data_IF_476852375703
#
_entry.id   IF_476852375703
#
_cell.length_a   1.000
_cell.length_b   1.000
_cell.length_c   1.000
_cell.angle_alpha   90.00
_cell.angle_beta   90.00
_cell.angle_gamma   90.00
#
_symmetry.space_group_name_H-M   'P 1'
#
loop_
_entity.id
_entity.type
_entity.pdbx_description
1 polymer ?
#
# COMPACT_ATOMS: atom_id res chain seq x y z
N UNK A 1 7.80 29.00 -4.20
CA UNK A 1 6.54 29.07 -4.10
C UNK A 1 6.01 27.70 -3.59
N UNK A 2 6.77 26.81 -2.93
CA UNK A 2 6.69 25.57 -2.85
C UNK A 2 5.83 25.04 -1.63
N UNK A 3 6.19 25.84 -0.41
CA UNK A 3 5.51 25.42 1.33
C UNK A 3 4.41 25.47 1.29
N UNK A 4 3.14 25.02 -0.30
CA UNK A 4 1.91 24.90 0.31
C UNK A 4 1.40 23.17 0.23
N UNK A 5 2.28 22.06 -0.46
CA UNK A 5 1.94 21.05 -0.66
C UNK A 5 2.83 20.17 0.68
N UNK A 6 3.08 20.68 1.79
CA UNK A 6 3.78 19.96 2.77
C UNK A 6 3.27 20.07 3.43
N UNK A 7 3.33 19.06 5.01
CA UNK A 7 2.47 19.03 5.83
C UNK A 7 3.33 18.68 7.47
N UNK A 8 3.05 19.31 8.26
CA UNK A 8 3.76 19.24 9.70
C UNK A 8 2.70 18.18 10.72
N UNK A 9 2.86 17.01 11.37
CA UNK A 9 1.98 16.96 12.11
C UNK A 9 2.52 17.03 13.44
N UNK A 10 1.13 17.53 13.98
CA UNK A 10 1.40 17.82 15.58
C UNK A 10 0.67 16.57 17.15
N UNK A 11 -0.26 16.01 16.06
CA UNK A 11 -0.52 15.43 16.99
C UNK A 11 -0.81 13.95 16.45
N UNK A 12 -1.72 12.23 17.40
CA UNK A 12 -1.60 11.27 17.00
C UNK A 12 -3.00 11.36 16.43
N UNK A 13 -3.87 12.07 16.03
CA UNK A 13 -5.43 12.16 15.70
C UNK A 13 -4.78 12.68 14.09
N UNK A 14 -4.47 14.08 14.14
CA UNK A 14 -3.90 14.64 12.90
C UNK A 14 -2.78 13.38 11.90
N UNK A 15 -1.95 12.76 12.84
CA UNK A 15 -1.22 11.16 11.96
C UNK A 15 -2.02 11.12 11.62
N UNK A 16 -3.18 9.87 11.88
CA UNK A 16 -3.99 9.09 11.60
C UNK A 16 -5.11 9.76 10.84
N UNK A 17 -5.56 10.69 10.74
CA UNK A 17 -6.37 11.28 9.56
C UNK A 17 -5.43 11.47 8.28
N UNK A 18 -4.20 12.12 8.33
CA UNK A 18 -3.10 12.19 7.58
C UNK A 18 -3.02 10.76 6.60
N UNK A 19 -2.64 9.81 7.57
CA UNK A 19 -2.60 8.03 6.54
C UNK A 19 -3.87 8.13 6.16
N UNK A 20 -5.14 8.24 6.72
CA UNK A 20 -6.11 7.57 5.80
C UNK A 20 -6.45 8.67 4.58
N UNK A 21 -6.44 9.95 4.27
CA UNK A 21 -6.52 10.96 3.23
C UNK A 21 -5.61 9.96 2.54
N UNK A 22 -4.11 9.48 2.58
CA UNK A 22 -3.16 9.40 1.76
C UNK A 22 -3.50 7.73 1.07
N UNK A 23 -4.17 6.96 2.07
CA UNK A 23 -5.17 5.62 1.70
C UNK A 23 -6.03 6.00 0.85
N UNK A 24 -6.75 6.80 0.78
CA UNK A 24 -7.72 7.62 0.06
C UNK A 24 -7.60 7.87 -1.46
N UNK A 25 -6.29 9.13 -1.33
CA UNK A 25 -5.83 9.41 -2.34
C UNK A 25 -5.16 8.25 -3.40
N UNK A 26 -4.71 7.12 -2.88
CA UNK A 26 -3.62 6.00 -3.64
C UNK A 26 -4.59 5.26 -3.98
N UNK A 27 -5.69 4.77 -3.42
CA UNK A 27 -6.83 3.62 -4.08
C UNK A 27 -7.69 4.46 -4.89
N UNK A 28 -8.16 5.92 -4.75
CA UNK A 28 -8.32 6.65 -6.04
C UNK A 28 -7.78 6.99 -7.54
N UNK A 29 -6.38 6.64 -7.75
CA UNK A 29 -5.19 6.44 -8.36
C UNK A 29 -5.68 5.66 -9.24
N UNK A 30 -4.96 6.60 -10.50
CA UNK A 30 -5.21 5.59 -11.66
C UNK A 30 -3.99 4.40 -11.98
N UNK A 31 -2.43 4.50 -10.93
CA UNK A 31 -1.68 3.56 -10.55
C UNK A 31 -2.58 2.52 -9.90
N UNK A 32 -3.22 2.80 -8.42
CA UNK A 32 -3.29 1.54 -8.10
C UNK A 32 -4.85 1.06 -8.84
N UNK A 33 -5.46 2.03 -9.75
CA UNK A 33 -5.95 1.12 -10.70
C UNK A 33 -5.74 0.23 -11.90
N UNK A 34 -4.32 0.57 -12.12
CA UNK A 34 -3.28 -0.16 -13.09
C UNK A 34 -2.84 -1.12 -12.36
N UNK A 35 -2.20 -0.95 -10.97
CA UNK A 35 -1.90 -2.08 -10.10
C UNK A 35 -2.87 -3.55 -9.79
N UNK A 36 -4.14 -2.92 -9.63
CA UNK A 36 -5.75 -3.88 -9.55
C UNK A 36 -6.21 -4.74 -11.28
N UNK A 37 -5.10 -4.15 -12.13
CA UNK A 37 -5.54 -4.65 -13.43
C UNK A 37 -4.25 -5.53 -13.95
N UNK A 38 -3.05 -5.67 -13.93
CA UNK A 38 -1.69 -5.95 -13.85
C UNK A 38 -1.76 -6.90 -13.57
N UNK A 39 -2.17 -7.52 -12.09
CA UNK A 39 -1.42 -8.69 -11.47
C UNK A 39 -2.11 -10.11 -12.31
N UNK A 40 -1.08 -11.02 -12.34
CA UNK A 40 -1.49 -12.45 -12.81
C UNK A 40 -2.50 -12.96 -11.86
N UNK A 41 -2.24 -13.22 -11.20
CA UNK A 41 -3.02 -14.02 -9.59
C UNK A 41 -4.16 -13.56 -9.05
N UNK A 42 -5.10 -12.77 -9.60
CA UNK A 42 -6.06 -12.05 -9.09
C UNK A 42 -7.29 -12.92 -10.02
N UNK A 43 -7.08 -14.13 -10.56
CA UNK A 43 -8.79 -14.69 -11.23
C UNK A 43 -9.17 -15.16 -9.97
N UNK A 44 -8.13 -15.97 -9.16
CA UNK A 44 -8.93 -17.26 -8.16
C UNK A 44 -8.88 -16.95 -6.96
N UNK A 45 -9.71 -17.14 -6.23
CA UNK A 45 -9.91 -16.59 -4.88
C UNK A 45 -9.32 -17.32 -3.95
N UNK A 46 -8.24 -16.92 -3.25
CA UNK A 46 -6.48 -17.55 -2.60
C UNK A 46 -7.82 -18.31 -1.06
N UNK A 47 -8.79 -18.11 -1.25
CA UNK A 47 -9.50 -19.36 0.58
C UNK A 47 -10.55 -20.27 -0.29
N UNK A 48 -10.92 -20.05 -1.45
CA UNK A 48 -12.30 -20.79 -1.82
C UNK A 48 -11.58 -21.70 -3.56
N UNK A 49 -10.82 -21.01 -4.13
CA UNK A 49 -10.55 -21.32 -5.49
C UNK A 49 -11.46 -21.04 -6.40
N UNK A 50 -12.16 -20.21 -6.44
CA UNK A 50 -13.72 -20.04 -7.43
C UNK A 50 -12.43 -18.59 -8.13
N UNK A 51 -12.96 -18.78 -9.61
CA UNK A 51 -12.08 -17.90 -10.63
C UNK A 51 -13.12 -16.86 -11.00
N UNK A 52 -12.73 -15.40 -11.20
CA UNK A 52 -13.66 -14.44 -11.42
C UNK A 52 -14.48 -14.99 -13.01
N UNK A 53 -13.94 -15.05 -14.09
CA UNK A 53 -13.83 -15.62 -15.32
C UNK A 53 -14.88 -16.41 -15.37
N UNK A 54 -14.70 -17.34 -14.85
CA UNK A 54 -14.73 -19.01 -14.94
C UNK A 54 -15.99 -19.34 -13.93
N UNK A 55 -16.52 -18.44 -12.67
CA UNK A 55 -17.56 -18.45 -11.79
C UNK A 55 -18.28 -17.31 -11.60
N UNK A 56 -17.88 -16.28 -12.13
CA UNK A 56 -18.78 -14.73 -12.78
C UNK A 56 -18.69 -13.98 -10.86
N UNK A 57 -17.43 -14.19 -10.31
CA UNK A 57 -17.52 -13.52 -9.17
C UNK A 57 -16.42 -12.81 -9.20
N UNK A 58 -16.87 -11.65 -8.32
CA UNK A 58 -15.96 -10.18 -7.87
C UNK A 58 -14.84 -11.11 -7.12
N UNK A 59 -13.72 -10.88 -7.16
CA UNK A 59 -12.62 -10.76 -6.41
C UNK A 59 -11.69 -9.09 -6.37
N UNK A 60 -11.43 -9.07 -5.02
CA UNK A 60 -11.06 -7.85 -4.73
C UNK A 60 -9.25 -8.59 -3.61
N UNK A 61 -8.94 -7.43 -3.45
CA UNK A 61 -7.45 -7.52 -3.10
C UNK A 61 -7.42 -7.32 -1.62
N UNK A 62 -6.52 -7.95 -0.83
CA UNK A 62 -6.47 -7.31 0.39
C UNK A 62 -5.13 -7.87 0.80
N UNK A 63 -4.80 -6.95 1.17
CA UNK A 63 -3.22 -6.75 1.80
C UNK A 63 -2.86 -7.34 2.83
N UNK A 64 -2.34 -7.98 3.14
CA UNK A 64 -2.14 -8.99 4.09
C UNK A 64 -0.24 -8.95 5.19
N UNK A 65 -0.65 -9.22 6.15
CA UNK A 65 0.81 -9.23 6.79
C UNK A 65 0.90 -7.52 7.37
N UNK A 66 0.91 -6.65 5.84
CA UNK A 66 1.12 -5.27 6.00
C UNK A 66 0.25 -4.69 5.34
N UNK A 67 -0.66 -4.19 6.47
CA UNK A 67 -1.63 -3.02 5.70
C UNK A 67 -1.57 -2.12 4.62
N UNK A 68 -2.10 -1.68 4.16
CA UNK A 68 -1.81 0.02 3.33
C UNK A 68 -1.71 1.22 4.52
N UNK A 69 -2.45 0.83 5.53
CA UNK A 69 -2.02 1.80 6.38
C UNK A 69 -0.49 1.61 7.07
N UNK A 70 0.15 0.24 7.47
CA UNK A 70 1.67 -0.04 7.58
C UNK A 70 2.45 0.91 6.24
N UNK A 71 2.15 0.66 5.41
CA UNK A 71 2.84 1.16 4.54
C UNK A 71 2.95 2.49 4.51
N UNK A 72 2.25 3.25 4.45
CA UNK A 72 1.87 4.40 4.64
C UNK A 72 2.68 4.51 6.00
N UNK A 73 2.67 4.15 7.02
CA UNK A 73 2.89 4.84 7.84
C UNK A 73 4.99 4.40 8.02
N UNK A 74 5.28 3.57 7.28
CA UNK A 74 6.42 2.93 7.46
C UNK A 74 7.27 4.26 6.55
N UNK A 75 6.08 4.32 5.23
CA UNK A 75 6.96 5.75 4.67
C UNK A 75 7.07 7.65 5.18
N UNK A 76 6.05 7.64 6.05
CA UNK A 76 5.93 8.84 7.11
C UNK A 76 7.48 8.41 7.82
N UNK A 77 7.36 7.38 8.32
CA UNK A 77 8.90 6.79 9.15
C UNK A 77 9.90 7.72 9.13
N UNK A 78 9.86 7.32 7.30
CA UNK A 78 11.31 7.44 6.56
C UNK A 78 11.51 8.56 6.29
N UNK A 79 10.20 9.60 5.99
CA UNK A 79 10.78 11.60 6.10
C UNK A 79 11.00 11.45 7.29
N UNK A 80 10.09 11.12 7.99
CA UNK A 80 10.53 12.13 9.63
C UNK A 80 12.01 11.55 9.94
N UNK A 81 12.63 10.38 9.43
CA UNK A 81 14.08 10.01 10.06
C UNK A 81 14.61 10.91 9.50
N UNK A 82 14.45 11.48 7.93
CA UNK A 82 15.53 11.91 7.21
C UNK A 82 15.39 13.76 7.27
N UNK A 83 14.39 13.84 8.23
CA UNK A 83 14.14 15.14 8.72
C UNK A 83 13.46 16.19 7.36
N UNK A 84 12.38 15.17 6.59
CA UNK A 84 12.18 15.82 5.23
C UNK A 84 10.45 16.18 5.86
N UNK A 85 9.84 16.96 5.14
CA UNK A 85 8.47 17.67 5.12
C UNK A 85 7.90 16.54 4.71
N UNK A 86 6.54 16.27 5.26
CA UNK A 86 5.24 15.45 4.37
C UNK A 86 4.85 15.59 3.26
N UNK A 87 4.63 14.67 2.22
CA UNK A 87 3.63 15.16 0.93
C UNK A 87 3.43 14.03 0.52
N UNK A 88 1.66 14.43 0.77
CA UNK A 88 0.77 13.28 0.55
C UNK A 88 0.55 12.64 -1.22
N UNK A 89 1.46 13.14 -2.29
CA UNK A 89 1.53 13.24 -3.33
C UNK A 89 2.94 12.28 -3.65
N UNK A 90 3.87 12.70 -2.89
CA UNK A 90 4.71 11.97 -3.37
C UNK A 90 4.82 10.45 -1.96
N UNK A 91 4.13 10.85 -1.59
CA UNK A 91 4.10 9.19 -0.36
C UNK A 91 3.44 8.67 -1.56
N UNK A 92 2.30 9.28 -1.98
CA UNK A 92 0.88 8.19 -3.04
C UNK A 92 2.01 7.98 -4.46
N UNK A 93 3.21 8.55 -4.78
CA UNK A 93 4.18 8.18 -6.08
C UNK A 93 4.95 7.30 -5.23
N UNK A 94 5.64 6.99 -4.06
CA UNK A 94 6.52 5.41 -3.58
C UNK A 94 5.49 4.53 -3.53
N UNK A 95 4.09 4.75 -2.71
CA UNK A 95 3.18 3.72 -2.90
C UNK A 95 2.91 2.81 -4.27
N UNK A 96 2.67 3.72 -5.47
CA UNK A 96 2.54 3.44 -6.86
C UNK A 96 3.51 2.27 -7.10
N UNK A 97 4.89 3.13 -6.65
CA UNK A 97 6.06 2.35 -7.22
C UNK A 97 6.05 0.99 -6.81
N UNK A 98 6.30 0.86 -5.14
CA UNK A 98 5.94 -0.43 -4.59
C UNK A 98 5.11 -1.52 -5.24
N UNK A 99 4.16 -0.63 -5.37
CA UNK A 99 2.65 -1.88 -5.78
C UNK A 99 2.86 -2.13 -7.47
N UNK A 100 2.95 -1.06 -8.66
CA UNK A 100 3.21 -1.98 -9.39
C UNK A 100 4.73 -2.40 -9.92
N UNK A 101 5.80 -2.62 -8.67
CA UNK A 101 7.47 -3.59 -8.89
C UNK A 101 6.65 -5.20 -8.20
N UNK A 102 5.27 -5.41 -7.93
CA UNK A 102 4.91 -6.19 -7.48
C UNK A 102 5.70 -6.56 -5.50
N UNK A 103 5.99 -5.77 -4.75
CA UNK A 103 6.40 -5.71 -3.74
C UNK A 103 5.92 -6.13 -2.69
N UNK A 104 4.64 -5.31 -2.67
CA UNK A 104 3.77 -5.59 -1.64
C UNK A 104 2.68 -7.00 -1.46
N UNK A 105 2.80 -7.77 -0.38
CA UNK A 105 2.26 -8.54 -0.11
C UNK A 105 0.69 -8.49 0.02
N UNK A 106 -0.09 -9.45 -0.69
CA UNK A 106 -1.71 -9.85 -0.76
C UNK A 106 -2.44 -10.77 -1.27
N UNK A 107 -3.65 -10.71 -1.21
CA UNK A 107 -4.09 -12.22 -1.61
C UNK A 107 -5.70 -11.45 -2.15
N UNK A 108 -5.87 -12.29 -3.44
CA UNK A 108 -7.28 -12.12 -4.45
C UNK A 108 -8.42 -13.46 -3.53
N UNK A 109 -9.15 -12.52 -3.07
CA UNK A 109 -10.39 -13.31 -2.16
C UNK A 109 -11.67 -12.43 -2.85
N UNK A 110 -12.58 -13.46 -2.77
CA UNK A 110 -14.03 -12.96 -2.65
C UNK A 110 -14.83 -11.59 -1.76
N UNK A 111 -15.33 -11.09 -2.33
CA UNK A 111 -16.21 -10.09 -1.55
C UNK A 111 -16.65 -10.50 0.16
N UNK A 112 -17.20 -11.74 0.09
CA UNK A 112 -17.43 -12.37 1.37
C UNK A 112 -16.76 -12.34 2.15
N UNK A 113 -15.77 -13.26 2.00
CA UNK A 113 -14.25 -13.70 2.19
C UNK A 113 -13.45 -12.61 2.93
N UNK A 114 -13.23 -11.32 1.84
CA UNK A 114 -12.61 -10.23 2.15
C UNK A 114 -12.98 -9.47 3.49
N UNK A 115 -14.53 -8.87 3.41
CA UNK A 115 -15.49 -8.38 4.81
C UNK A 115 -15.15 -9.30 6.07
N UNK A 116 -15.42 -10.78 5.63
CA UNK A 116 -15.11 -11.58 7.22
C UNK A 116 -13.63 -11.13 7.79
N UNK A 117 -12.56 -11.89 6.89
CA UNK A 117 -11.25 -10.54 7.51
C UNK A 117 -11.31 -9.80 8.36
N UNK A 118 -12.35 -8.19 7.60
CA UNK A 118 -12.38 -6.85 8.99
C UNK A 118 -13.34 -7.15 9.64
N UNK A 119 -14.13 -8.35 9.85
CA UNK A 119 -14.69 -7.87 10.77
C UNK A 119 -14.61 -8.79 11.81
N UNK A 120 -13.81 -9.82 11.49
CA UNK A 120 -13.32 -10.92 12.47
C UNK A 120 -11.74 -11.51 12.79
N UNK A 121 -11.34 -12.08 13.67
CA UNK A 121 -10.46 -12.38 14.20
C UNK A 121 -10.03 -12.98 12.82
N UNK A 122 -8.20 -12.69 12.68
CA UNK A 122 -7.84 -13.83 11.75
C UNK A 122 -7.44 -15.25 11.65
N UNK A 123 -7.66 -15.75 12.72
CA UNK A 123 -7.09 -17.48 13.33
C UNK A 123 -8.56 -17.89 12.78
N UNK A 124 -10.25 -17.17 12.79
CA UNK A 124 -11.21 -18.12 13.05
C UNK A 124 -11.68 -18.23 11.10
N UNK A 125 -11.29 -17.04 10.36
CA UNK A 125 -10.77 -17.10 9.05
C UNK A 125 -9.93 -18.14 8.33
N UNK A 126 -8.86 -18.63 9.12
CA UNK A 126 -8.33 -19.29 8.97
C UNK A 126 -8.59 -21.01 9.44
N UNK A 127 -9.45 -20.90 10.29
CA UNK A 127 -10.27 -22.31 10.73
C UNK A 127 -10.52 -22.62 9.52
N UNK A 128 -11.53 -21.52 8.85
CA UNK A 128 -12.41 -22.06 7.93
C UNK A 128 -11.56 -22.00 6.68
N UNK A 129 -10.74 -21.35 6.28
CA UNK A 129 -10.33 -21.45 5.32
C UNK A 129 -9.08 -21.64 5.20
N UNK A 130 -8.10 -22.72 5.75
CA UNK A 130 -7.06 -22.73 5.89
C UNK A 130 -5.57 -22.76 4.59
N UNK A 131 -6.63 -22.83 3.53
CA UNK A 131 -5.44 -22.15 1.94
C UNK A 131 -5.44 -21.06 1.89
N UNK A 132 -6.01 -20.02 2.51
CA UNK A 132 -5.23 -18.42 2.18
C UNK A 132 -3.90 -18.43 3.14
N UNK A 133 -3.36 -19.20 3.69
CA UNK A 133 -1.67 -19.35 3.80
C UNK A 133 -1.07 -19.72 2.68
N UNK A 134 -1.31 -20.62 1.78
CA UNK A 134 -0.99 -21.13 0.60
C UNK A 134 -0.94 -20.34 -0.45
N UNK A 135 -1.79 -19.23 -0.19
CA UNK A 135 -2.57 -18.72 -1.73
C UNK A 135 -1.77 -16.96 -1.53
N UNK A 136 -1.06 -17.07 -0.30
CA UNK A 136 -1.01 -15.14 -0.09
C UNK A 136 0.65 -15.16 -1.06
N UNK A 137 0.33 -14.07 -2.46
CA UNK A 137 1.43 -13.16 -2.42
C UNK A 137 2.49 -12.74 -1.73
N UNK A 138 3.53 -13.29 -1.24
CA UNK A 138 4.58 -12.41 -0.05
C UNK A 138 5.33 -11.11 -0.50
N UNK A 139 4.98 -11.03 -2.18
CA UNK A 139 5.90 -9.87 -2.27
C UNK A 139 7.30 -9.76 -2.30
N UNK A 140 8.42 -8.88 -2.84
CA UNK A 140 9.02 -8.82 -2.17
C UNK A 140 9.84 -7.49 -1.14
N UNK A 141 9.18 -7.97 -0.02
CA UNK A 141 9.49 -6.81 0.91
C UNK A 141 10.64 -6.27 1.33
N UNK A 142 11.79 -6.84 1.22
CA UNK A 142 12.95 -6.27 0.88
C UNK A 142 13.20 -4.98 -0.17
N UNK A 143 12.69 -5.45 -1.03
CA UNK A 143 12.98 -4.65 -2.48
C UNK A 143 12.13 -3.45 -2.30
N UNK A 144 10.74 -3.52 -1.55
CA UNK A 144 10.25 -2.07 -1.04
C UNK A 144 10.62 -1.26 -0.37
N UNK A 145 11.40 -1.73 0.39
CA UNK A 145 12.00 -0.54 1.20
C UNK A 145 13.42 -0.18 0.44
N UNK A 146 14.32 -0.71 -0.44
CA UNK A 146 14.69 -0.15 -1.39
C UNK A 146 14.30 0.90 -2.16
N UNK A 147 12.96 0.28 -3.01
CA UNK A 147 12.28 1.24 -3.62
C UNK A 147 12.00 2.89 -2.58
N UNK A 148 11.82 2.63 -1.39
CA UNK A 148 11.54 3.72 -0.51
C UNK A 148 12.69 4.54 -0.45
N UNK A 149 13.93 4.00 0.30
CA UNK A 149 15.17 4.37 0.41
C UNK A 149 15.57 5.11 -0.82
N UNK A 150 15.53 4.77 -1.88
CA UNK A 150 15.67 5.26 -3.54
C UNK A 150 14.91 6.66 -3.48
N UNK A 151 14.04 6.52 -3.29
CA UNK A 151 13.08 7.80 -3.45
C UNK A 151 13.24 8.61 -2.49
N UNK A 152 13.28 8.30 -1.16
CA UNK A 152 13.92 9.64 0.00
C UNK A 152 15.08 10.28 -0.52
N UNK A 153 15.54 9.27 -0.88
CA UNK A 153 17.25 10.07 -1.49
C UNK A 153 17.28 10.84 -2.47
N UNK A 154 16.92 10.40 -3.81
CA UNK A 154 15.88 11.17 -5.03
C UNK A 154 15.92 12.51 -4.67
N UNK A 155 14.71 12.54 -3.40
CA UNK A 155 13.85 13.78 -2.82
C UNK A 155 14.80 14.91 -2.09
N UNK A 156 15.60 13.95 -1.22
CA UNK A 156 16.82 14.99 -0.47
C UNK A 156 17.67 15.75 -1.60
N UNK A 157 18.25 14.79 -2.79
CA UNK A 157 19.01 15.37 -3.58
C UNK A 157 18.63 16.58 -4.47
N UNK A 158 16.94 16.53 -5.17
CA UNK A 158 16.23 17.33 -5.49
C UNK A 158 15.77 18.93 -4.49
N UNK A 159 15.91 18.23 -3.53
CA UNK A 159 15.51 19.75 -2.16
C UNK A 159 17.12 20.68 -2.31
N UNK A 160 17.92 19.78 -2.24
CA UNK A 160 19.27 20.36 -2.02
C UNK A 160 19.81 20.80 -3.56
N UNK A 161 19.49 20.42 -4.74
CA UNK A 161 19.80 21.66 -5.78
C UNK A 161 19.02 22.53 -5.54
N UNK A 162 17.99 23.14 -5.54
CA UNK A 162 16.94 24.23 -4.86
C UNK A 162 17.61 24.92 -4.63
N UNK A 163 18.25 24.48 -2.95
CA UNK A 163 18.06 25.46 -2.31
C UNK A 163 19.83 26.06 -2.32
N UNK A 164 20.92 25.44 -3.37
CA UNK A 164 21.78 25.68 -3.63
C UNK A 164 21.80 26.47 -4.91
N UNK A 165 20.68 26.51 -5.55
CA UNK A 165 20.68 27.23 -6.71
C UNK A 165 19.64 28.91 -6.43
N UNK A 166 19.41 29.46 -5.01
CA UNK A 166 18.87 30.37 -4.70
C UNK A 166 19.85 30.97 -4.07
#
# INVERSE_FOLDING_TARGET
MYNNIFYELFDAEEHSKFIKSVEKQFRTSPEYSLWLNSVVHRHNCGATGLNKDADGIEIEVHHYRITLYNWVERIIDRFMSEHLNLNSHYICLILSDIHLNNTVPYIPLMHCVHRMIHNSNMEDVLLKYPDIINNIYNGDVDRAYEIIDYHIELLKDILDKENNNM
#
